data_IF_128715188197
#
_entry.id   IF_128715188197
#
_cell.length_a   1.000
_cell.length_b   1.000
_cell.length_c   1.000
_cell.angle_alpha   90.00
_cell.angle_beta   90.00
_cell.angle_gamma   90.00
#
_symmetry.space_group_name_H-M   'P 1'
#
loop_
_entity.id
_entity.type
_entity.pdbx_description
1 polymer ?
#
# COMPACT_ATOMS: atom_id res chain seq x y z
N UNK A 1 -5.28 12.63 -4.22
CA UNK A 1 -5.00 12.22 -3.26
C UNK A 1 -4.72 12.50 -1.99
N UNK A 2 -5.12 12.14 -0.90
CA UNK A 2 -4.73 12.66 0.28
C UNK A 2 -4.30 11.76 0.87
N UNK A 3 -2.73 11.88 1.79
CA UNK A 3 -1.83 11.46 2.56
C UNK A 3 -1.75 12.15 3.95
N UNK A 4 -2.58 10.67 4.93
CA UNK A 4 -2.63 10.67 6.54
C UNK A 4 -1.67 10.32 6.53
N UNK A 5 -0.64 11.45 7.71
CA UNK A 5 0.62 10.75 8.73
C UNK A 5 0.29 11.17 10.52
N UNK A 6 -0.02 10.48 11.50
CA UNK A 6 -0.46 10.61 12.79
C UNK A 6 -1.32 11.37 13.04
N UNK A 7 -2.45 11.30 12.00
CA UNK A 7 -4.12 11.97 12.42
C UNK A 7 -3.63 13.23 11.70
N UNK A 8 -2.52 13.61 11.22
CA UNK A 8 -2.61 15.13 10.25
C UNK A 8 -2.82 14.90 8.80
N UNK A 9 -3.58 15.86 8.20
CA UNK A 9 -3.59 15.76 6.44
C UNK A 9 -2.38 16.61 6.31
N UNK A 10 -1.45 15.66 5.70
CA UNK A 10 -0.11 15.74 5.06
C UNK A 10 0.47 16.27 3.27
N UNK A 11 -0.88 16.10 3.09
CA UNK A 11 -0.42 16.27 1.60
C UNK A 11 -2.00 16.19 0.47
N UNK A 12 -2.83 17.29 -0.02
CA UNK A 12 -3.68 17.00 -1.07
C UNK A 12 -2.75 17.37 -2.51
N UNK A 13 -3.28 16.27 -3.17
CA UNK A 13 -2.75 16.47 -4.71
C UNK A 13 -3.44 15.87 -5.48
N UNK A 14 -4.32 16.96 -6.53
CA UNK A 14 -4.53 16.59 -7.77
C UNK A 14 -3.44 16.38 -8.73
N UNK A 15 -3.53 14.84 -9.33
CA UNK A 15 -2.35 14.92 -10.41
C UNK A 15 -3.36 13.52 -11.27
N UNK A 16 -2.70 13.94 -12.81
CA UNK A 16 -2.86 12.65 -13.61
C UNK A 16 -2.00 11.66 -13.71
N UNK A 17 -1.11 11.82 -12.51
CA UNK A 17 0.00 10.56 -12.40
C UNK A 17 -0.92 9.17 -12.05
N UNK A 18 -0.06 8.02 -12.75
CA UNK A 18 -0.57 6.79 -11.73
C UNK A 18 -1.15 6.63 -10.71
N UNK A 19 -2.17 5.95 -10.23
CA UNK A 19 -2.36 5.76 -8.66
C UNK A 19 -1.43 5.20 -7.93
N UNK A 20 -1.21 4.32 -8.66
CA UNK A 20 -0.29 2.97 -8.07
C UNK A 20 1.11 3.71 -7.33
N UNK A 21 1.64 4.32 -8.49
CA UNK A 21 2.76 5.11 -8.58
C UNK A 21 2.85 5.77 -7.39
N UNK A 22 1.91 6.59 -6.96
CA UNK A 22 2.04 7.50 -6.21
C UNK A 22 1.53 6.98 -4.72
N UNK A 23 1.26 5.95 -4.30
CA UNK A 23 0.93 5.28 -3.54
C UNK A 23 2.48 4.23 -3.39
N UNK A 24 2.70 3.60 -3.90
CA UNK A 24 4.40 3.60 -3.92
C UNK A 24 5.19 4.69 -3.77
N UNK A 25 5.24 5.51 -4.39
CA UNK A 25 6.50 7.00 -3.54
C UNK A 25 6.13 6.89 -2.39
N UNK A 26 4.91 6.80 -1.86
CA UNK A 26 4.67 7.73 -0.77
C UNK A 26 5.27 7.47 0.59
N UNK A 27 6.59 7.70 0.80
CA UNK A 27 7.26 7.01 1.85
C UNK A 27 6.81 8.05 2.92
N UNK A 28 6.92 6.68 3.93
CA UNK A 28 6.54 7.02 5.24
C UNK A 28 4.66 7.40 5.66
N UNK A 29 4.19 6.79 4.47
CA UNK A 29 2.24 6.83 4.34
C UNK A 29 1.84 5.65 5.61
N UNK A 30 0.75 5.84 6.19
CA UNK A 30 0.24 5.36 7.22
C UNK A 30 -0.94 5.17 6.45
N UNK A 31 -1.85 6.33 5.56
CA UNK A 31 -3.09 6.13 4.85
C UNK A 31 -2.96 6.63 3.73
N UNK A 32 -3.31 6.38 2.71
CA UNK A 32 -3.20 7.25 1.50
C UNK A 32 -5.04 6.63 1.23
N UNK A 33 -5.74 7.63 1.10
CA UNK A 33 -7.13 8.43 0.24
C UNK A 33 -6.91 8.49 -0.74
N UNK A 34 -7.66 7.88 -2.04
CA UNK A 34 -7.97 8.27 -3.35
C UNK A 34 -9.71 8.50 -3.45
N UNK A 35 -9.73 9.60 -3.97
CA UNK A 35 -10.59 10.30 -4.36
C UNK A 35 -11.23 10.16 -5.60
N UNK A 36 -12.17 9.97 -6.02
CA UNK A 36 -13.01 9.84 -7.23
C UNK A 36 -12.13 8.51 -8.17
N UNK A 37 -11.71 7.56 -7.39
CA UNK A 37 -10.56 6.36 -8.52
C UNK A 37 -11.32 5.44 -9.30
N UNK A 38 -11.37 5.63 -10.82
CA UNK A 38 -12.18 4.81 -11.22
C UNK A 38 -11.49 3.16 -11.61
N UNK A 39 -9.80 3.02 -11.30
CA UNK A 39 -9.37 2.12 -11.05
C UNK A 39 -9.25 1.17 -10.15
N UNK A 40 -9.40 -0.17 -10.00
CA UNK A 40 -9.72 -1.14 -9.07
C UNK A 40 -8.53 -1.72 -8.19
N UNK A 41 -7.42 -0.28 -7.62
CA UNK A 41 -6.83 -0.71 -6.78
C UNK A 41 -6.36 -0.44 -5.63
N UNK A 42 -7.64 -0.32 -5.15
CA UNK A 42 -7.73 -0.03 -3.46
C UNK A 42 -9.11 -0.55 -2.82
N UNK A 43 -8.97 -0.81 -1.54
CA UNK A 43 -10.27 -1.04 -0.98
C UNK A 43 -11.37 0.47 -0.78
N UNK A 44 -12.56 -0.13 -1.31
CA UNK A 44 -13.37 1.47 -1.43
C UNK A 44 -14.71 1.32 -0.15
N UNK A 45 -14.54 2.56 -0.03
CA UNK A 45 -15.82 3.50 1.17
C UNK A 45 -16.58 4.09 0.29
N UNK A 46 -18.02 3.69 -0.28
CA UNK A 46 -19.09 4.86 -0.98
C UNK A 46 -19.44 5.62 -0.15
N UNK A 47 -19.60 7.00 -0.96
CA UNK A 47 -20.18 7.79 0.24
C UNK A 47 -21.30 8.03 -1.00
N UNK A 48 -22.32 7.62 -0.59
CA UNK A 48 -24.01 7.74 -1.07
C UNK A 48 -25.16 8.43 -0.56
N UNK A 49 -26.02 8.42 -1.02
CA UNK A 49 -27.35 9.74 -1.08
C UNK A 49 -28.38 8.70 -0.38
N UNK A 50 -28.62 7.44 -0.69
CA UNK A 50 -28.92 6.55 -0.25
C UNK A 50 -29.24 4.81 -0.80
N UNK A 51 -30.17 4.36 -0.51
CA UNK A 51 -29.63 2.59 -0.75
C UNK A 51 -29.66 2.53 -2.48
N UNK A 52 -30.31 3.06 -3.14
CA UNK A 52 -31.02 3.07 -4.76
C UNK A 52 -28.68 3.66 -5.35
N UNK A 53 -28.74 4.68 -4.79
CA UNK A 53 -27.33 4.83 -5.42
C UNK A 53 -25.71 3.97 -4.75
N UNK A 54 -26.43 3.31 -3.75
CA UNK A 54 -25.31 2.25 -3.18
C UNK A 54 -25.76 1.01 -4.32
N UNK A 55 -27.12 0.91 -4.40
CA UNK A 55 -27.26 -0.45 -5.00
C UNK A 55 -26.18 -0.24 -6.25
N UNK A 56 -26.53 0.38 -6.93
CA UNK A 56 -25.48 0.90 -8.28
C UNK A 56 -24.09 0.67 -8.51
N UNK A 57 -23.59 1.12 -7.37
CA UNK A 57 -22.15 1.19 -6.80
C UNK A 57 -20.92 0.30 -6.70
N UNK A 58 -21.62 -0.64 -5.76
CA UNK A 58 -21.17 -1.89 -5.15
C UNK A 58 -20.35 -2.42 -6.01
N UNK A 59 -19.16 -2.39 -5.88
CA UNK A 59 -18.25 -3.72 -6.67
C UNK A 59 -17.92 -4.62 -5.11
N UNK A 60 -16.76 -5.72 -5.90
CA UNK A 60 -16.02 -6.42 -5.16
C UNK A 60 -14.87 -6.09 -4.68
N UNK A 61 -14.73 -4.62 -4.03
CA UNK A 61 -13.74 -4.09 -3.47
C UNK A 61 -14.69 -2.99 -2.51
N UNK A 62 -15.46 -3.01 -2.41
CA UNK A 62 -16.36 -2.12 -1.74
C UNK A 62 -16.43 -2.95 -0.34
N UNK A 63 -15.81 -2.15 0.78
CA UNK A 63 -15.64 -2.65 2.15
C UNK A 63 -17.23 -1.72 2.94
N UNK A 64 -17.42 -0.58 2.76
CA UNK A 64 -18.16 0.11 3.31
C UNK A 64 -19.24 1.36 2.57
N UNK A 65 -20.44 1.58 3.10
CA UNK A 65 -20.84 2.43 2.56
C UNK A 65 -20.99 3.40 3.76
N UNK A 66 -21.06 4.86 3.11
CA UNK A 66 -20.81 5.69 4.63
C UNK A 66 -21.95 7.04 3.71
N UNK A 67 -23.37 7.69 4.72
CA UNK A 67 -23.99 8.66 4.33
C UNK A 67 -24.52 9.16 5.34
N UNK A 68 -25.24 10.65 5.04
CA UNK A 68 -26.05 11.26 5.75
C UNK A 68 -27.10 10.97 6.91
N UNK A 69 -27.75 9.33 6.33
CA UNK A 69 -28.70 8.72 6.89
C UNK A 69 -28.24 7.16 6.61
N UNK A 70 -28.66 6.48 7.52
CA UNK A 70 -28.83 5.44 7.38
C UNK A 70 -28.72 4.37 6.08
N UNK A 71 -27.87 3.14 5.57
CA UNK A 71 -28.55 3.06 4.46
C UNK A 71 -27.80 1.09 4.67
N UNK A 72 -29.00 0.61 3.59
CA UNK A 72 -29.06 -0.93 4.20
C UNK A 72 -29.18 -1.39 2.88
N UNK A 73 -27.46 -2.27 2.69
CA UNK A 73 -27.05 -2.81 1.46
C UNK A 73 -26.58 -4.57 1.99
N UNK A 74 -27.27 -5.23 1.99
CA UNK A 74 -27.12 -6.80 1.94
C UNK A 74 -25.33 -6.83 1.12
N UNK A 75 -24.68 -7.75 2.24
CA UNK A 75 -23.53 -8.21 2.22
C UNK A 75 -22.82 -6.52 2.57
N UNK A 76 -22.69 -5.95 2.84
CA UNK A 76 -21.87 -4.40 2.86
C UNK A 76 -22.41 -3.33 4.30
N UNK A 77 -21.12 -3.03 5.16
CA UNK A 77 -21.13 -2.22 6.37
C UNK A 77 -21.60 -1.06 5.99
N UNK A 78 -22.69 -0.60 6.56
CA UNK A 78 -22.59 0.64 6.64
C UNK A 78 -22.06 1.46 8.09
N UNK A 79 -21.30 2.52 7.94
CA UNK A 79 -20.32 3.26 8.58
C UNK A 79 -21.10 4.44 8.64
N UNK A 80 -21.41 5.22 10.09
CA UNK A 80 -21.34 6.55 10.13
C UNK A 80 -20.29 7.61 9.89
N UNK A 81 -20.04 8.52 9.27
CA UNK A 81 -19.34 9.24 9.13
C UNK A 81 -18.18 9.47 9.95
N UNK A 82 -18.75 9.83 11.65
CA UNK A 82 -18.30 10.13 12.92
C UNK A 82 -17.16 8.67 12.86
N UNK A 83 -17.28 7.29 12.58
CA UNK A 83 -17.10 6.23 13.03
C UNK A 83 -15.79 5.34 11.68
N UNK A 84 -15.75 6.91 10.45
CA UNK A 84 -14.87 6.46 9.24
C UNK A 84 -13.56 6.19 9.81
N UNK A 85 -12.66 7.35 10.41
CA UNK A 85 -11.51 7.32 11.26
C UNK A 85 -11.13 5.47 11.39
N UNK A 86 -11.66 5.30 12.69
CA UNK A 86 -11.65 3.80 13.54
C UNK A 86 -11.96 2.69 12.34
N UNK A 87 -12.43 2.96 11.02
CA UNK A 87 -12.77 1.66 10.58
C UNK A 87 -11.88 1.84 9.45
N UNK A 88 -11.37 2.61 9.14
CA UNK A 88 -10.59 2.64 8.11
C UNK A 88 -9.17 2.46 8.59
N UNK A 89 -8.83 2.75 10.14
CA UNK A 89 -7.74 2.05 10.62
C UNK A 89 -7.90 0.57 11.16
N UNK A 90 -8.52 0.12 11.08
CA UNK A 90 -9.20 -1.43 10.89
C UNK A 90 -8.90 -2.20 9.49
N UNK A 91 -8.68 -1.19 8.86
CA UNK A 91 -8.57 -2.45 7.19
C UNK A 91 -7.02 -2.75 7.09
N UNK A 92 -7.21 -4.08 6.44
CA UNK A 92 -6.07 -4.68 6.62
C UNK A 92 -5.21 -4.08 5.75
N UNK A 93 -3.62 -4.25 5.77
CA UNK A 93 -2.09 -3.39 5.03
C UNK A 93 -2.41 -3.72 3.53
N UNK A 94 -2.11 -2.44 3.14
CA UNK A 94 -2.20 -2.73 1.42
C UNK A 94 -1.16 -3.33 0.76
N UNK A 95 -1.67 -4.18 -0.12
CA UNK A 95 -0.60 -4.95 -0.63
C UNK A 95 0.52 -4.17 -1.12
N UNK A 96 2.05 -4.97 -1.02
CA UNK A 96 2.97 -4.67 -2.04
C UNK A 96 2.78 -4.23 -3.40
N UNK A 97 2.28 -4.65 -3.74
CA UNK A 97 1.84 -5.43 -5.81
C UNK A 97 2.76 -5.60 -6.64
N UNK A 98 3.01 -6.89 -5.63
CA UNK A 98 4.32 -7.77 -6.40
C UNK A 98 3.77 -9.23 -6.84
N UNK A 99 2.54 -9.63 -6.68
CA UNK A 99 1.85 -10.76 -7.38
C UNK A 99 2.71 -11.72 -6.79
N UNK A 100 3.42 -11.74 -5.49
CA UNK A 100 4.79 -13.09 -5.04
C UNK A 100 3.80 -13.82 -4.96
N UNK A 101 2.50 -14.06 -4.40
CA UNK A 101 2.32 -15.02 -3.81
C UNK A 101 2.50 -15.48 -2.01
N UNK A 102 3.25 -14.85 -1.55
CA UNK A 102 3.55 -15.05 0.00
C UNK A 102 2.51 -14.85 1.11
N UNK A 103 1.37 -14.36 0.27
CA UNK A 103 0.27 -14.18 1.18
C UNK A 103 -1.25 -15.14 0.87
N UNK A 104 -0.46 -16.06 0.39
CA UNK A 104 -1.42 -17.03 -0.66
C UNK A 104 -2.02 -16.99 -1.92
N UNK A 105 -2.36 -15.73 -2.13
CA UNK A 105 -3.28 -15.07 -3.01
C UNK A 105 -2.29 -15.10 -4.48
N UNK A 106 -2.54 -15.70 -5.91
CA UNK A 106 -1.86 -15.78 -6.88
C UNK A 106 -1.99 -14.37 -7.01
N UNK A 107 -2.29 -13.12 -7.34
CA UNK A 107 -2.24 -12.01 -7.27
C UNK A 107 -2.95 -10.86 -6.16
N UNK A 108 -2.01 -9.80 -6.22
CA UNK A 108 -2.45 -8.75 -5.62
C UNK A 108 -3.80 -8.22 -5.34
N UNK A 109 -4.59 -8.23 -6.32
CA UNK A 109 -5.77 -7.71 -6.52
C UNK A 109 -6.85 -9.09 -5.92
N UNK A 110 -6.67 -10.15 -6.08
CA UNK A 110 -6.83 -11.33 -5.53
C UNK A 110 -7.00 -11.13 -3.58
N UNK A 111 -5.86 -10.74 -3.52
CA UNK A 111 -5.65 -10.45 -1.98
C UNK A 111 -6.58 -9.01 -1.63
N UNK A 112 -7.14 -7.80 -2.56
CA UNK A 112 -8.02 -7.25 -2.30
C UNK A 112 -9.53 -7.41 -1.66
N UNK A 113 -9.30 -8.28 -2.83
CA UNK A 113 -11.07 -9.07 -3.14
C UNK A 113 -10.85 -10.15 -1.90
N UNK A 114 -10.26 -10.66 -1.06
CA UNK A 114 -10.62 -11.06 0.10
C UNK A 114 -10.63 -10.34 0.72
N UNK A 115 -9.73 -9.46 1.40
CA UNK A 115 -9.84 -8.37 2.37
C UNK A 115 -11.25 -7.34 1.93
N UNK A 116 -11.86 -7.38 0.95
CA UNK A 116 -13.40 -6.45 1.09
C UNK A 116 -14.31 -7.58 1.42
N UNK A 117 -14.14 -8.60 1.13
CA UNK A 117 -15.08 -9.75 1.70
C UNK A 117 -15.00 -10.16 3.09
N UNK A 118 -14.47 -9.44 3.98
CA UNK A 118 -13.93 -9.42 5.43
C UNK A 118 -12.66 -10.50 5.42
N UNK A 119 -11.92 -11.61 4.99
CA UNK A 119 -11.28 -12.37 4.96
C UNK A 119 -9.88 -12.26 5.85
N UNK A 120 -9.83 -13.05 6.86
CA UNK A 120 -8.46 -12.11 7.49
C UNK A 120 -6.69 -12.71 6.29
N UNK A 121 -6.78 -11.41 5.93
CA UNK A 121 -5.34 -11.60 4.73
C UNK A 121 -4.53 -10.38 5.57
N UNK A 122 -2.79 -11.25 4.99
CA UNK A 122 -1.66 -9.99 5.68
C UNK A 122 -0.90 -10.26 4.16
N UNK A 123 -0.69 -9.45 3.93
CA UNK A 123 0.79 -8.97 2.45
C UNK A 123 2.15 -8.83 3.40
N UNK A 124 2.89 -10.05 3.34
CA UNK A 124 4.21 -10.18 3.89
C UNK A 124 5.55 -8.47 3.32
N UNK A 125 5.22 -9.13 2.13
CA UNK A 125 6.18 -7.90 1.54
C UNK A 125 5.54 -6.08 1.95
N UNK A 126 4.45 -6.23 2.23
CA UNK A 126 3.98 -5.27 2.59
C UNK A 126 4.45 -4.18 3.90
N UNK A 127 4.79 -5.30 4.79
CA UNK A 127 5.09 -4.49 5.97
C UNK A 127 6.43 -3.82 5.69
N UNK A 128 6.79 -2.82 6.65
CA UNK A 128 8.04 -2.33 6.52
C UNK A 128 9.78 -2.73 6.56
N UNK A 129 10.04 -2.64 6.09
CA UNK A 129 11.23 -3.43 5.57
C UNK A 129 12.48 -2.66 5.61
N UNK A 130 13.67 -3.02 6.61
CA UNK A 130 15.12 -2.67 6.54
C UNK A 130 15.60 -2.75 5.49
N UNK A 131 15.72 -3.33 4.48
CA UNK A 131 16.22 -2.85 2.75
C UNK A 131 15.13 -2.14 2.46
N UNK A 132 15.66 -0.91 1.62
CA UNK A 132 15.00 -0.43 0.81
C UNK A 132 15.66 0.13 -0.68
N UNK A 133 15.25 0.16 -1.79
CA UNK A 133 15.71 0.33 -2.96
C UNK A 133 15.56 1.72 -3.99
N UNK A 134 16.17 2.37 -4.15
CA UNK A 134 15.55 3.10 -4.98
C UNK A 134 16.38 3.19 -6.79
N UNK A 135 15.06 3.17 -7.71
CA UNK A 135 15.99 3.60 -8.99
C UNK A 135 15.61 4.19 -9.80
N UNK A 136 16.11 5.25 -10.33
CA UNK A 136 16.00 6.41 -10.51
C UNK A 136 15.12 7.81 -9.42
N UNK A 137 15.45 7.17 -8.37
CA UNK A 137 14.88 8.16 -7.46
C UNK A 137 13.65 7.31 -6.93
N UNK A 138 13.18 6.26 -7.32
CA UNK A 138 11.61 5.46 -7.30
C UNK A 138 11.71 4.11 -6.78
N UNK A 139 11.38 4.10 -5.27
CA UNK A 139 11.05 2.58 -4.63
C UNK A 139 10.90 1.65 -5.48
N UNK A 140 11.36 0.63 -5.31
CA UNK A 140 11.70 -0.22 -5.96
C UNK A 140 10.72 -1.82 -4.74
N UNK A 141 9.97 -2.36 -4.84
CA UNK A 141 9.55 -3.11 -3.82
C UNK A 141 10.15 -4.41 -4.13
N UNK A 142 10.70 -4.75 -2.62
CA UNK A 142 11.40 -6.26 -2.53
C UNK A 142 10.61 -7.31 -2.21
N UNK A 143 10.29 -9.14 -3.20
CA UNK A 143 9.47 -9.77 -2.24
C UNK A 143 10.99 -10.19 -0.85
N UNK A 144 10.10 -10.89 0.09
CA UNK A 144 11.35 -11.67 0.86
C UNK A 144 13.04 -12.15 0.57
N UNK A 145 12.90 -13.15 -0.26
CA UNK A 145 13.90 -13.67 -0.93
C UNK A 145 14.99 -12.64 -2.21
N UNK A 146 14.72 -11.71 -2.30
CA UNK A 146 15.48 -10.60 -2.98
C UNK A 146 16.17 -9.68 -2.17
N UNK A 147 15.18 -9.35 -0.88
CA UNK A 147 15.60 -8.15 -0.04
C UNK A 147 16.79 -8.93 0.82
N UNK A 148 16.83 -10.37 0.48
CA UNK A 148 17.52 -10.84 2.15
C UNK A 148 18.48 -11.20 1.22
N UNK A 149 18.82 -11.88 -0.26
CA UNK A 149 19.88 -11.95 -1.31
C UNK A 149 20.30 -10.78 -1.02
N UNK A 150 20.38 -9.36 -1.48
CA UNK A 150 20.68 -8.46 -1.50
C UNK A 150 21.41 -7.58 -0.35
N UNK A 151 20.77 -8.06 0.75
CA UNK A 151 21.33 -7.42 2.22
C UNK A 151 22.64 -8.31 2.46
N UNK A 152 22.53 -10.07 2.23
CA UNK A 152 23.41 -10.59 2.37
C UNK A 152 24.64 -10.47 1.13
N UNK A 153 24.70 -10.34 0.50
CA UNK A 153 25.54 -9.30 -1.04
C UNK A 153 26.40 -8.61 -0.26
N UNK A 154 25.10 -7.49 -0.07
CA UNK A 154 26.11 -6.14 0.31
C UNK A 154 26.72 -6.65 1.40
N UNK A 155 26.45 -6.92 2.54
CA UNK A 155 27.61 -7.60 3.65
C UNK A 155 28.77 -8.34 3.71
N UNK A 156 28.41 -9.46 2.78
CA UNK A 156 29.58 -9.88 2.18
C UNK A 156 30.96 -9.35 1.53
N UNK A 157 30.36 -8.45 0.52
CA UNK A 157 31.26 -7.78 -0.27
C UNK A 157 31.90 -6.30 0.85
N UNK A 158 31.06 -6.03 1.78
CA UNK A 158 31.77 -4.76 2.38
C UNK A 158 32.60 -5.42 3.10
N UNK A 159 32.32 -6.68 3.80
CA UNK A 159 33.58 -7.34 4.89
C UNK A 159 34.73 -7.51 4.05
N UNK A 160 35.18 -7.20 2.68
CA UNK A 160 35.86 -7.96 2.12
C UNK A 160 36.75 -6.71 2.09
N UNK A 161 36.49 -5.64 2.25
CA UNK A 161 37.09 -3.95 2.53
C UNK A 161 37.83 -3.68 3.59
N UNK A 162 38.97 -2.89 2.33
CA UNK A 162 39.77 -1.81 3.93
C UNK A 162 39.14 -1.03 4.43
N UNK A 163 39.09 -0.84 6.20
CA UNK A 163 39.06 0.76 6.58
C UNK A 163 37.32 0.46 6.77
N UNK A 164 36.48 -0.53 6.57
CA UNK A 164 35.22 -0.74 6.84
C UNK A 164 35.00 -0.72 8.67
N UNK A 165 34.00 -0.33 9.10
CA UNK A 165 34.04 -0.73 10.68
C UNK A 165 33.51 -2.09 10.81
N UNK A 166 33.46 -3.19 12.17
CA UNK A 166 33.20 -4.43 12.33
C UNK A 166 31.93 -4.10 12.95
N UNK A 167 30.93 -3.80 13.04
CA UNK A 167 29.81 -3.25 13.65
C UNK A 167 29.25 -2.94 12.50
N UNK A 168 28.53 -3.00 11.43
CA UNK A 168 27.70 -2.69 10.84
C UNK A 168 26.44 -2.39 10.99
N UNK A 169 26.11 -1.07 11.37
CA UNK A 169 24.35 -0.51 11.53
C UNK A 169 23.63 -0.16 10.54
N UNK A 170 24.28 0.71 9.85
CA UNK A 170 23.44 0.86 8.37
C UNK A 170 24.58 0.70 7.32
N UNK A 171 23.89 0.61 6.13
CA UNK A 171 24.41 0.67 5.04
C UNK A 171 24.02 1.54 3.93
N UNK A 172 24.70 2.79 3.00
CA UNK A 172 23.72 3.13 2.08
C UNK A 172 24.73 3.06 0.36
N UNK A 173 24.03 2.43 -0.61
CA UNK A 173 25.05 2.04 -1.67
C UNK A 173 24.29 2.87 -2.64
N UNK A 174 25.20 3.93 -3.45
CA UNK A 174 24.66 4.51 -4.35
C UNK A 174 25.61 4.35 -5.41
N UNK A 175 25.05 3.45 -6.61
CA UNK A 175 25.85 3.54 -8.25
C UNK A 175 25.00 4.29 -9.14
N UNK A 176 25.94 5.41 -9.59
CA UNK A 176 25.48 5.80 -10.86
C UNK A 176 26.29 5.59 -12.11
N UNK A 177 25.38 5.17 -13.35
CA UNK A 177 25.36 4.64 -14.32
C UNK A 177 25.89 5.40 -15.32
N UNK A 178 27.49 5.98 -15.80
CA UNK A 178 27.74 6.40 -16.71
C UNK A 178 27.64 5.54 -18.19
N UNK A 179 26.81 6.28 -18.99
CA UNK A 179 26.14 5.54 -20.38
C UNK A 179 27.04 4.71 -21.25
N UNK A 180 27.25 3.61 -20.98
CA UNK A 180 28.16 2.62 -22.04
C UNK A 180 27.46 1.27 -22.37
N UNK A 181 26.36 1.49 -22.54
CA UNK A 181 25.47 0.66 -22.42
C UNK A 181 23.79 1.21 -23.06
#
# INVERSE_FOLDING_TARGET
MVILRRGGVVEYRATDADPLSLVMGSEGCEHAILVGLTSPLALRILAVRGDEEARELVDDLTVAVTSSGEVNIEGVKFVPMGELGEFIAGLPIYPAWLNCGECGFKTCFDYLKAAARGEDVFCPPGEPKPTTLKVNGRPVGLVRFVERQLRELALAYLRTLKGVPKDIKEVELRIRLTGDE
#
